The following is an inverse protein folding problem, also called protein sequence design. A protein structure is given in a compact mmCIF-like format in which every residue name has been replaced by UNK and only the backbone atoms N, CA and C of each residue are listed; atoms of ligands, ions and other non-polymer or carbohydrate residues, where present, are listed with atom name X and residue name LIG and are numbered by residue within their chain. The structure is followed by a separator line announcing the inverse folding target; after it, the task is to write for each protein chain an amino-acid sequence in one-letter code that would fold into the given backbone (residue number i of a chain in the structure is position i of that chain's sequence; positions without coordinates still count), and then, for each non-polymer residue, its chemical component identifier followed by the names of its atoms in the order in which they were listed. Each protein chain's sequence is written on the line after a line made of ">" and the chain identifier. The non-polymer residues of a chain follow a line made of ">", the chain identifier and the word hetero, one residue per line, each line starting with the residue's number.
data_IF_179376793318
#
_entry.id   IF_179376793318
#
_cell.length_a   1.000
_cell.length_b   1.000
_cell.length_c   1.000
_cell.angle_alpha   90.00
_cell.angle_beta   90.00
_cell.angle_gamma   90.00
#
_symmetry.space_group_name_H-M   'P 1'
#
loop_
_entity.id
_entity.type
_entity.pdbx_description
1 polymer ?
#
# COMPACT_ATOMS: atom_id res chain seq x y z
N UNK A 1 20.62 13.80 14.87
CA UNK A 1 19.42 14.49 14.56
C UNK A 1 18.65 13.00 13.71
N UNK A 2 19.44 13.25 11.73
CA UNK A 2 18.70 12.10 11.37
C UNK A 2 18.70 10.77 11.81
N UNK A 3 20.07 10.42 12.58
CA UNK A 3 19.69 8.78 12.88
C UNK A 3 18.82 8.77 14.39
N UNK A 4 18.41 9.48 14.87
CA UNK A 4 17.43 9.59 15.88
C UNK A 4 15.36 9.27 15.45
N UNK A 5 15.81 10.35 14.06
CA UNK A 5 14.56 10.01 13.91
C UNK A 5 14.16 8.65 12.56
N UNK A 6 15.54 8.24 12.21
CA UNK A 6 15.69 6.71 11.75
C UNK A 6 15.13 5.76 12.59
N UNK A 7 15.76 6.16 14.45
CA UNK A 7 15.44 5.20 15.44
C UNK A 7 14.06 5.39 15.52
N UNK A 8 13.07 6.38 15.47
CA UNK A 8 12.09 6.86 16.01
C UNK A 8 10.91 6.29 14.81
N UNK A 9 11.47 5.93 13.60
CA UNK A 9 10.67 5.68 12.32
C UNK A 9 11.29 4.01 12.59
N UNK A 10 12.11 3.49 13.09
CA UNK A 10 11.85 1.86 12.88
C UNK A 10 10.45 1.67 14.36
N UNK A 11 10.98 2.62 15.41
CA UNK A 11 10.30 1.57 16.45
C UNK A 11 8.52 1.59 16.36
N UNK A 12 8.44 2.66 15.20
CA UNK A 12 6.96 2.95 14.68
C UNK A 12 6.56 2.33 13.93
N UNK A 13 7.16 1.88 12.99
CA UNK A 13 7.42 0.29 12.40
C UNK A 13 6.93 -0.55 12.80
N UNK A 14 8.18 -1.13 14.08
CA UNK A 14 8.13 -2.37 14.68
C UNK A 14 6.77 -2.47 15.54
N UNK A 15 6.52 -1.60 16.32
CA UNK A 15 5.33 -1.07 16.66
C UNK A 15 3.71 -1.44 16.44
N UNK A 16 3.86 -0.85 15.25
CA UNK A 16 2.65 -1.05 14.09
C UNK A 16 1.28 -0.29 14.37
N UNK A 17 1.29 -0.06 15.55
CA UNK A 17 0.02 0.76 16.40
C UNK A 17 0.46 2.05 16.40
N UNK A 18 -0.68 3.01 15.88
CA UNK A 18 -0.32 4.60 15.58
C UNK A 18 -1.64 4.89 16.89
N UNK A 19 -1.79 5.95 17.00
CA UNK A 19 -2.98 7.05 17.90
C UNK A 19 -3.28 8.25 16.85
N UNK A 20 -5.02 8.03 17.06
CA UNK A 20 -5.46 9.07 16.30
C UNK A 20 -6.37 10.08 17.44
N UNK A 21 -6.03 11.21 17.24
CA UNK A 21 -6.71 11.90 17.91
C UNK A 21 -8.50 12.82 17.35
N UNK A 22 -9.23 12.60 18.17
CA UNK A 22 -10.64 13.22 17.58
C UNK A 22 -10.97 13.28 18.35
N UNK A 23 -11.87 14.91 18.32
CA UNK A 23 -12.85 15.22 19.16
C UNK A 23 -11.96 15.28 20.93
N UNK A 24 -10.82 15.51 20.75
CA UNK A 24 -10.18 15.59 21.85
C UNK A 24 -9.91 14.43 23.08
N UNK A 25 -10.17 13.17 22.29
CA UNK A 25 -10.21 12.13 22.45
C UNK A 25 -9.31 11.12 21.72
N UNK A 26 -8.20 10.28 22.52
CA UNK A 26 -7.32 9.83 21.85
C UNK A 26 -7.82 8.40 21.56
N UNK A 27 -7.61 7.69 20.30
CA UNK A 27 -7.75 6.32 19.98
C UNK A 27 -6.67 5.46 20.07
N UNK A 28 -6.59 4.16 19.75
CA UNK A 28 -5.22 3.54 19.47
C UNK A 28 -5.65 2.54 18.07
N UNK A 29 -4.66 2.85 16.68
CA UNK A 29 -4.64 2.16 15.79
C UNK A 29 -3.95 1.27 15.39
N UNK A 30 -4.55 -0.49 15.93
CA UNK A 30 -3.79 -1.27 16.03
C UNK A 30 -3.92 -2.41 14.62
N UNK A 31 -2.97 -3.31 14.58
CA UNK A 31 -3.10 -4.19 13.45
C UNK A 31 -4.30 -4.94 13.22
N UNK A 32 -4.52 -4.95 11.99
CA UNK A 32 -6.20 -6.20 11.93
C UNK A 32 -5.43 -7.53 12.11
N UNK A 33 -5.79 -8.20 12.97
CA UNK A 33 -6.09 -10.00 12.91
C UNK A 33 -6.17 -10.49 11.62
N UNK A 34 -6.23 -11.87 11.82
CA UNK A 34 -6.62 -12.47 10.37
C UNK A 34 -8.53 -12.62 10.68
N UNK A 35 -9.13 -12.52 11.68
CA UNK A 35 -9.86 -12.60 11.72
C UNK A 35 -10.64 -11.15 11.19
N UNK A 36 -10.32 -10.13 11.66
CA UNK A 36 -10.45 -9.02 11.23
C UNK A 36 -10.45 -8.96 9.01
N UNK A 37 -9.78 -9.55 9.22
CA UNK A 37 -9.46 -9.50 7.21
C UNK A 37 -10.13 -10.87 6.31
N UNK A 38 -10.51 -11.40 7.59
CA UNK A 38 -11.68 -12.63 6.99
C UNK A 38 -13.18 -12.16 6.92
N UNK A 39 -13.46 -11.47 8.10
CA UNK A 39 -14.73 -10.42 7.79
C UNK A 39 -14.77 -9.58 6.71
N UNK A 40 -13.89 -8.72 6.91
CA UNK A 40 -13.53 -7.57 5.90
C UNK A 40 -13.63 -8.24 4.00
N UNK A 41 -13.25 -9.60 3.55
CA UNK A 41 -13.61 -9.95 2.56
C UNK A 41 -15.20 -10.63 2.69
N UNK A 42 -15.97 -10.64 3.65
CA UNK A 42 -17.30 -11.33 3.47
C UNK A 42 -18.11 -10.06 3.14
N UNK A 43 -17.70 -8.52 3.73
CA UNK A 43 -18.53 -7.96 3.35
C UNK A 43 -18.15 -6.93 1.96
N UNK A 44 -16.91 -7.17 1.53
CA UNK A 44 -16.36 -7.63 0.14
C UNK A 44 -17.69 -8.42 -0.78
N UNK A 45 -17.57 -9.70 -0.56
CA UNK A 45 -18.36 -10.25 -1.32
C UNK A 45 -20.08 -9.96 -1.55
N UNK A 46 -20.31 -9.25 -0.02
CA UNK A 46 -21.79 -8.71 0.11
C UNK A 46 -21.97 -8.05 -1.15
N UNK A 47 -21.11 -6.37 -1.12
CA UNK A 47 -21.66 -5.74 -1.94
C UNK A 47 -21.17 -6.16 -3.06
N UNK A 48 -20.50 -6.88 -3.50
CA UNK A 48 -20.60 -7.81 -5.07
C UNK A 48 -21.60 -8.49 -5.32
N UNK A 49 -22.38 -9.52 -4.24
CA UNK A 49 -23.57 -9.44 -4.85
C UNK A 49 -24.90 -8.88 -4.52
N UNK A 50 -25.38 -7.71 -3.93
CA UNK A 50 -26.30 -7.55 -3.10
C UNK A 50 -26.25 -6.58 -4.93
N UNK A 51 -27.95 -6.78 -4.64
CA UNK A 51 -28.65 -5.85 -5.91
C UNK A 51 -28.84 -4.56 -5.95
N UNK A 52 -28.68 -3.81 -4.85
CA UNK A 52 -28.86 -2.26 -4.41
C UNK A 52 -27.63 -1.79 -5.27
N UNK A 53 -26.57 -2.59 -5.84
CA UNK A 53 -25.43 -1.71 -6.09
C UNK A 53 -25.35 -2.16 -7.70
N UNK A 54 -26.41 -2.78 -8.45
CA UNK A 54 -26.39 -3.35 -9.77
C UNK A 54 -26.51 -2.31 -10.78
N UNK A 55 -27.12 -1.44 -9.98
CA UNK A 55 -26.95 0.23 -10.99
C UNK A 55 -25.30 0.57 -11.08
N UNK A 56 -24.40 0.09 -10.27
CA UNK A 56 -22.94 0.21 -10.33
C UNK A 56 -22.49 -0.03 -11.17
N UNK A 57 -20.93 0.53 -11.81
CA UNK A 57 -21.07 -0.08 -13.45
C UNK A 57 -20.08 -1.00 -13.13
N UNK A 58 -19.72 -2.19 -13.43
CA UNK A 58 -18.78 -3.47 -13.23
C UNK A 58 -17.30 -2.69 -13.42
N UNK A 59 -16.12 -2.50 -13.86
CA UNK A 59 -14.51 -2.54 -14.35
C UNK A 59 -14.92 -2.83 -15.69
N UNK A 60 -15.71 -4.16 -15.96
CA UNK A 60 -15.55 -4.49 -17.58
C UNK A 60 -16.35 -3.54 -18.08
N UNK A 61 -17.11 -2.85 -17.88
CA UNK A 61 -18.33 -1.99 -18.31
C UNK A 61 -17.43 -0.97 -18.30
N UNK A 62 -16.69 -0.61 -17.72
CA UNK A 62 -15.91 0.79 -17.46
C UNK A 62 -14.85 0.49 -18.29
N UNK A 63 -14.41 -0.27 -18.63
CA UNK A 63 -13.45 -0.49 -19.75
C UNK A 63 -13.85 0.13 -21.16
N UNK A 64 -15.23 -1.11 -21.47
CA UNK A 64 -15.75 -1.12 -22.12
C UNK A 64 -16.43 0.38 -22.49
N UNK A 65 -17.13 1.35 -21.69
CA UNK A 65 -17.17 2.57 -21.92
C UNK A 65 -16.42 3.47 -22.31
N UNK A 66 -14.61 2.94 -21.88
CA UNK A 66 -13.77 3.86 -22.04
C UNK A 66 -12.87 3.93 -23.47
N UNK A 67 -13.23 2.75 -24.13
CA UNK A 67 -13.02 2.08 -25.32
C UNK A 67 -14.07 2.55 -26.20
N UNK A 68 -15.16 2.46 -26.30
CA UNK A 68 -16.39 2.63 -26.72
C UNK A 68 -16.46 4.61 -26.99
N UNK A 69 -15.80 5.20 -25.71
CA UNK A 69 -15.51 6.78 -25.72
C UNK A 69 -14.15 7.20 -26.07
N UNK A 70 -13.18 6.44 -26.98
CA UNK A 70 -11.89 6.43 -27.36
C UNK A 70 -11.37 7.43 -26.52
N UNK A 71 -11.06 6.97 -25.17
CA UNK A 71 -10.38 7.47 -24.26
C UNK A 71 -9.36 6.73 -23.98
N UNK A 72 -9.75 5.38 -23.94
CA UNK A 72 -8.73 3.94 -23.71
C UNK A 72 -8.60 3.49 -24.67
N UNK A 73 -8.27 3.17 -25.66
CA UNK A 73 -7.87 1.73 -27.31
C UNK A 73 -6.59 1.01 -26.78
N UNK A 74 -7.35 0.23 -27.95
CA UNK A 74 -6.12 -1.48 -27.96
C UNK A 74 -4.47 -0.51 -28.27
N UNK A 75 -4.97 0.59 -28.95
CA UNK A 75 -3.50 1.19 -29.26
C UNK A 75 -2.97 1.76 -27.84
N UNK A 76 -3.28 2.41 -27.38
CA UNK A 76 -3.22 3.18 -25.93
C UNK A 76 -2.70 1.58 -24.80
N UNK A 77 -3.38 0.39 -25.02
CA UNK A 77 -3.03 -1.18 -24.12
C UNK A 77 -1.59 -1.09 -24.88
N UNK A 78 -1.89 -1.70 -25.98
CA UNK A 78 -0.40 -1.67 -26.24
C UNK A 78 0.92 -0.84 -26.36
N UNK A 79 0.70 0.53 -26.08
CA UNK A 79 1.47 1.45 -26.18
C UNK A 79 2.14 1.33 -24.56
N UNK A 80 0.82 1.00 -23.75
CA UNK A 80 1.52 1.08 -22.34
C UNK A 80 2.62 -0.40 -21.92
N UNK A 81 2.44 -1.62 -22.83
CA UNK A 81 3.04 -3.22 -22.74
C UNK A 81 4.51 -2.84 -23.66
N UNK A 82 4.75 -1.84 -24.27
CA UNK A 82 6.03 -1.32 -24.69
C UNK A 82 6.36 -0.33 -23.78
N UNK A 83 5.88 0.39 -23.22
CA UNK A 83 6.56 1.54 -22.34
C UNK A 83 7.04 0.43 -20.94
N UNK A 84 6.83 -0.61 -20.66
CA UNK A 84 6.82 -1.40 -19.59
C UNK A 84 8.16 -2.16 -19.95
N UNK A 85 8.46 -2.64 -21.39
CA UNK A 85 9.39 -3.52 -22.00
C UNK A 85 10.89 -2.06 -22.08
N UNK A 86 10.25 -0.92 -22.17
CA UNK A 86 11.35 0.37 -22.29
C UNK A 86 12.11 0.49 -20.63
N UNK A 87 11.24 -0.01 -19.88
CA UNK A 87 11.79 0.24 -18.29
C UNK A 87 12.67 -1.00 -18.17
N UNK A 88 12.04 -2.21 -18.29
CA UNK A 88 13.43 -3.48 -18.26
C UNK A 88 14.91 -3.12 -19.45
N UNK A 89 14.52 -2.70 -20.72
CA UNK A 89 15.31 -2.39 -21.37
C UNK A 89 16.30 -1.41 -20.95
N UNK A 90 15.53 0.05 -20.10
CA UNK A 90 16.70 0.77 -19.99
C UNK A 90 17.34 0.53 -18.34
N UNK A 91 16.70 -0.67 -17.71
CA UNK A 91 17.28 -1.06 -16.56
C UNK A 91 18.51 -1.81 -17.03
N UNK A 92 18.20 -2.88 -17.91
CA UNK A 92 19.40 -3.51 -18.76
C UNK A 92 20.49 -2.15 -19.29
N UNK A 93 20.02 -1.86 -20.00
CA UNK A 93 21.21 -1.08 -20.54
C UNK A 93 22.22 -0.13 -19.75
N UNK A 94 21.39 0.17 -18.14
CA UNK A 94 22.49 0.65 -17.26
C UNK A 94 23.58 -0.50 -16.79
N UNK A 95 22.60 -1.12 -16.65
CA UNK A 95 23.88 -2.26 -16.36
C UNK A 95 25.05 -2.63 -16.88
N UNK A 96 24.64 -2.60 -18.60
CA UNK A 96 25.57 -2.78 -19.18
C UNK A 96 26.69 -1.08 -19.39
N UNK A 97 26.33 -0.66 -19.32
CA UNK A 97 26.98 1.00 -18.80
C UNK A 97 27.28 0.95 -17.77
N UNK A 98 27.44 0.46 -16.70
CA UNK A 98 27.39 0.57 -15.12
C UNK A 98 29.21 1.31 -15.27
N UNK A 99 30.09 0.87 -16.19
CA UNK A 99 31.21 1.34 -15.70
C UNK A 99 31.27 3.02 -16.62
N UNK A 100 30.73 3.54 -17.13
CA UNK A 100 30.68 4.98 -17.84
C UNK A 100 29.00 5.74 -17.15
N UNK A 101 29.56 6.45 -15.62
CA UNK A 101 28.52 7.43 -15.13
C UNK A 101 27.62 8.31 -16.12
N UNK A 102 28.20 9.12 -16.75
CA UNK A 102 27.55 9.87 -18.00
C UNK A 102 26.24 9.31 -18.98
N UNK A 103 26.72 8.32 -19.59
CA UNK A 103 25.50 7.31 -19.68
C UNK A 103 24.38 6.34 -18.70
N UNK A 104 25.09 6.37 -17.60
CA UNK A 104 24.09 5.68 -16.41
C UNK A 104 23.32 7.16 -16.10
N UNK A 105 23.66 8.13 -16.27
CA UNK A 105 23.13 8.98 -15.29
C UNK A 105 22.02 9.54 -16.50
N UNK A 106 22.44 9.88 -17.96
CA UNK A 106 21.15 9.79 -18.57
C UNK A 106 20.17 8.92 -18.99
N UNK A 107 20.25 7.78 -18.67
CA UNK A 107 19.58 6.41 -18.55
C UNK A 107 18.80 6.54 -17.46
N UNK A 108 19.53 7.47 -16.34
CA UNK A 108 18.49 7.28 -15.27
C UNK A 108 17.24 8.31 -15.38
N UNK A 109 17.64 9.61 -16.48
CA UNK A 109 16.82 10.83 -16.01
C UNK A 109 15.52 10.07 -17.36
N UNK A 110 16.29 9.16 -18.60
CA UNK A 110 15.55 8.67 -19.31
C UNK A 110 14.30 7.36 -18.56
N UNK A 111 14.87 6.96 -17.74
CA UNK A 111 14.28 5.99 -16.88
C UNK A 111 12.68 6.75 -15.98
N UNK A 112 13.28 7.82 -15.43
CA UNK A 112 12.03 8.55 -14.68
C UNK A 112 11.51 8.84 -16.04
N UNK A 113 11.26 9.27 -16.92
CA UNK A 113 10.56 9.73 -18.24
C UNK A 113 9.58 8.89 -18.75
N UNK A 114 9.83 7.29 -18.85
CA UNK A 114 9.27 6.07 -19.25
C UNK A 114 8.19 6.11 -18.20
N UNK A 115 8.89 5.87 -16.72
CA UNK A 115 8.08 5.75 -15.43
C UNK A 115 6.76 6.69 -15.46
N UNK A 116 6.73 8.03 -15.68
CA UNK A 116 5.83 8.74 -15.48
C UNK A 116 5.39 8.91 -16.98
N UNK A 117 5.44 8.47 -17.63
CA UNK A 117 4.95 7.81 -18.74
C UNK A 117 3.59 7.09 -18.39
N UNK A 118 4.39 5.70 -18.06
CA UNK A 118 3.64 4.57 -17.50
C UNK A 118 2.65 5.42 -15.85
N UNK A 119 2.91 6.01 -15.33
CA UNK A 119 1.90 6.42 -14.01
C UNK A 119 0.84 7.65 -14.92
N UNK A 120 0.83 8.24 -16.06
CA UNK A 120 0.00 8.77 -16.79
C UNK A 120 -0.99 8.06 -17.51
N UNK A 121 -0.71 7.42 -18.18
CA UNK A 121 -1.59 6.11 -19.08
C UNK A 121 -2.20 5.42 -17.89
N UNK A 122 -1.62 5.31 -16.75
CA UNK A 122 -2.40 4.05 -15.33
C UNK A 122 -3.84 5.14 -15.05
N UNK A 123 -3.49 6.12 -15.13
CA UNK A 123 -4.31 7.58 -14.93
C UNK A 123 -5.59 7.35 -15.86
N UNK A 124 -5.33 7.03 -17.01
CA UNK A 124 -6.69 7.12 -18.32
C UNK A 124 -7.19 6.33 -17.89
N UNK A 125 -6.17 5.19 -17.64
CA UNK A 125 -6.86 3.65 -17.67
C UNK A 125 -7.50 3.25 -16.60
N UNK A 126 -7.27 4.04 -15.35
CA UNK A 126 -8.30 3.62 -14.35
C UNK A 126 -8.91 5.03 -14.08
N UNK A 127 -9.04 5.80 -14.96
CA UNK A 127 -10.11 7.35 -14.24
C UNK A 127 -11.64 6.77 -14.31
N UNK A 128 -12.36 5.86 -14.56
CA UNK A 128 -13.15 5.49 -14.73
C UNK A 128 -13.84 4.11 -13.27
N UNK A 129 -12.55 3.89 -12.65
CA UNK A 129 -12.88 3.01 -11.68
C UNK A 129 -13.12 3.76 -10.41
N UNK A 130 -12.99 4.29 -10.23
CA UNK A 130 -14.08 4.77 -8.74
C UNK A 130 -15.12 5.06 -8.91
N UNK A 131 -15.64 4.80 -9.99
CA UNK A 131 -17.52 4.76 -10.25
C UNK A 131 -17.65 3.35 -10.21
N UNK A 132 -16.80 2.20 -9.76
CA UNK A 132 -17.25 0.87 -10.19
C UNK A 132 -17.83 0.59 -9.11
N UNK A 133 -18.16 -0.77 -8.79
CA UNK A 133 -19.16 -1.46 -8.16
C UNK A 133 -17.40 -2.06 -7.39
N UNK A 134 -16.80 -2.49 -7.92
CA UNK A 134 -15.68 -2.78 -7.11
C UNK A 134 -14.75 -2.04 -6.29
N UNK A 135 -14.58 -0.62 -7.04
CA UNK A 135 -13.91 0.11 -6.05
C UNK A 135 -14.69 0.72 -5.44
N UNK A 136 -16.16 0.58 -4.87
CA UNK A 136 -16.88 1.21 -3.94
C UNK A 136 -16.44 -0.51 -2.71
N UNK A 137 -16.88 -1.39 -3.15
CA UNK A 137 -16.66 -2.65 -2.59
C UNK A 137 -14.97 -2.83 -1.57
N UNK A 138 -13.83 -2.39 -2.44
CA UNK A 138 -12.89 -2.19 -2.13
C UNK A 138 -12.26 -1.26 -0.74
N UNK A 139 -13.11 0.22 -1.10
CA UNK A 139 -13.11 1.20 -0.10
C UNK A 139 -13.95 1.06 0.95
N UNK A 140 -15.00 0.16 1.07
CA UNK A 140 -15.83 -0.27 1.85
C UNK A 140 -15.16 -1.48 3.27
N UNK A 141 -14.68 -2.42 2.28
CA UNK A 141 -13.41 -3.16 2.49
C UNK A 141 -12.22 -2.59 3.51
N UNK A 142 -11.71 -1.75 2.65
CA UNK A 142 -11.12 -0.15 3.59
C UNK A 142 -11.35 0.26 4.90
N UNK A 143 -12.53 0.69 4.84
CA UNK A 143 -12.87 1.57 5.93
C UNK A 143 -13.09 0.43 7.16
N UNK A 144 -13.54 -0.43 6.50
CA UNK A 144 -14.60 -1.64 7.44
C UNK A 144 -12.45 -1.81 8.66
N UNK A 145 -11.60 -2.55 7.51
CA UNK A 145 -10.48 -2.61 8.25
C UNK A 145 -9.72 -1.53 9.28
N UNK A 146 -10.17 -0.32 8.92
CA UNK A 146 -9.45 0.65 9.52
C UNK A 146 -10.32 0.91 10.88
N UNK A 147 -11.56 0.81 10.67
CA UNK A 147 -13.17 0.51 11.56
C UNK A 147 -12.47 -0.06 12.99
N UNK A 148 -11.86 -1.57 12.43
CA UNK A 148 -11.76 -3.14 13.33
C UNK A 148 -10.40 -2.17 13.91
N UNK A 149 -9.35 -1.69 13.80
CA UNK A 149 -8.26 -1.00 14.07
C UNK A 149 -8.33 -0.75 15.13
N UNK A 150 -9.71 0.11 15.72
CA UNK A 150 -9.90 1.40 16.44
C UNK A 150 -9.89 0.43 18.32
N UNK A 151 -9.40 1.09 18.85
CA UNK A 151 -9.38 1.08 20.07
C UNK A 151 -9.33 1.71 21.36
N UNK A 152 -10.86 2.07 21.94
CA UNK A 152 -10.61 2.57 23.11
C UNK A 152 -9.30 2.67 24.08
N UNK A 153 -9.40 3.20 25.40
CA UNK A 153 -8.33 3.54 26.14
C UNK A 153 -7.79 2.41 27.25
N UNK A 154 -8.85 1.58 26.79
CA UNK A 154 -8.65 0.31 28.12
C UNK A 154 -8.31 -0.73 27.08
N UNK A 155 -8.26 -0.48 25.80
CA UNK A 155 -7.58 -1.47 24.50
C UNK A 155 -8.72 -2.43 24.06
N UNK A 156 -10.26 -2.09 24.71
CA UNK A 156 -11.06 -2.83 23.79
C UNK A 156 -11.26 -2.23 22.50
N UNK A 157 -11.86 -3.19 21.55
CA UNK A 157 -12.56 -3.02 20.34
C UNK A 157 -13.53 -1.56 19.74
N UNK A 158 -13.45 -0.63 19.61
CA UNK A 158 -14.78 0.28 19.49
C UNK A 158 -15.67 -0.14 18.60
N UNK A 159 -15.44 -0.74 17.48
CA UNK A 159 -16.30 -1.09 16.31
C UNK A 159 -16.45 -3.05 16.58
N UNK A 160 -17.46 -3.66 15.99
CA UNK A 160 -17.37 -4.91 15.53
C UNK A 160 -18.02 -4.91 13.96
N UNK A 161 -18.67 -6.42 13.69
CA UNK A 161 -18.82 -6.36 12.21
C UNK A 161 -20.25 -5.80 12.30
N UNK A 162 -21.24 -6.11 13.31
CA UNK A 162 -22.47 -5.30 13.30
C UNK A 162 -22.84 -4.35 13.21
N UNK A 163 -21.95 -3.36 14.11
CA UNK A 163 -22.10 -2.30 14.51
C UNK A 163 -21.26 -0.94 13.12
N UNK A 164 -20.23 -1.80 12.14
CA UNK A 164 -19.99 -1.54 11.44
C UNK A 164 -20.57 -0.20 10.52
N UNK A 165 -21.48 -0.58 10.24
CA UNK A 165 -22.64 -0.04 9.24
C UNK A 165 -23.22 1.43 9.62
N UNK A 166 -23.05 1.51 11.24
CA UNK A 166 -23.34 2.51 11.76
C UNK A 166 -22.29 3.58 12.19
N UNK A 167 -20.79 3.15 12.27
CA UNK A 167 -19.83 3.47 12.94
C UNK A 167 -19.37 5.38 12.23
N UNK A 168 -19.11 5.67 13.04
CA UNK A 168 -18.24 7.56 13.05
C UNK A 168 -17.49 7.97 11.55
N UNK A 169 -18.11 8.04 10.16
CA UNK A 169 -16.93 7.80 9.02
C UNK A 169 -15.71 9.22 9.38
N UNK A 170 -16.35 10.26 9.80
CA UNK A 170 -15.56 11.00 10.45
C UNK A 170 -14.31 11.06 10.97
N UNK A 171 -14.73 9.63 12.27
CA UNK A 171 -13.48 9.14 12.90
C UNK A 171 -12.63 8.36 11.78
N UNK A 172 -13.13 7.82 10.77
CA UNK A 172 -12.06 6.92 9.96
C UNK A 172 -11.91 7.85 9.40
N UNK A 173 -12.00 8.43 8.80
CA UNK A 173 -11.97 9.88 7.80
C UNK A 173 -10.39 10.51 8.27
N UNK A 174 -10.78 10.67 9.72
CA UNK A 174 -9.66 11.82 10.56
C UNK A 174 -8.23 9.82 10.96
N UNK A 175 -8.71 9.41 11.27
CA UNK A 175 -7.97 7.83 11.05
C UNK A 175 -6.89 7.50 9.56
N UNK A 176 -7.58 8.06 8.20
CA UNK A 176 -6.99 7.85 7.11
C UNK A 176 -5.62 9.18 7.08
N UNK A 177 -6.14 10.26 7.63
CA UNK A 177 -5.73 11.48 7.74
C UNK A 177 -4.10 11.38 8.48
N UNK A 178 -4.49 10.70 9.61
CA UNK A 178 -3.14 10.84 10.73
C UNK A 178 -2.20 9.37 10.64
N UNK A 179 -2.34 8.64 9.44
CA UNK A 179 -1.64 7.32 9.41
C UNK A 179 -0.70 7.52 9.14
N UNK A 180 0.58 7.57 9.98
CA UNK A 180 2.16 7.30 9.63
C UNK A 180 2.16 6.72 7.96
N UNK A 181 2.49 7.51 7.43
CA UNK A 181 3.61 7.34 6.29
C UNK A 181 4.76 7.48 6.35
N UNK A 182 5.56 6.17 5.39
CA UNK A 182 7.04 6.25 5.44
C UNK A 182 7.64 6.08 4.09
N UNK A 183 8.46 7.13 3.74
CA UNK A 183 9.20 7.19 2.28
C UNK A 183 9.82 5.84 2.38
N UNK A 184 10.00 5.38 1.12
CA UNK A 184 10.70 4.07 0.77
C UNK A 184 11.96 4.20 0.75
N UNK A 185 12.54 5.05 0.75
CA UNK A 185 13.84 5.14 0.71
C UNK A 185 14.32 5.00 2.12
N UNK A 186 13.75 5.54 3.08
CA UNK A 186 13.67 5.86 4.40
C UNK A 186 13.59 4.37 5.21
N UNK A 187 12.86 3.53 4.61
CA UNK A 187 12.39 2.17 4.79
C UNK A 187 13.72 1.36 4.74
N UNK A 188 14.21 1.62 3.05
CA UNK A 188 15.07 0.49 2.85
C UNK A 188 16.75 1.44 3.21
N UNK A 189 16.57 2.32 4.10
CA UNK A 189 17.59 2.65 4.91
C UNK A 189 18.20 2.08 6.32
N UNK A 190 16.86 1.85 7.07
CA UNK A 190 16.66 1.32 8.36
C UNK A 190 16.92 -0.44 7.92
N UNK A 191 16.66 -0.81 7.15
CA UNK A 191 16.70 -2.08 7.08
C UNK A 191 18.38 -2.76 6.49
N UNK A 192 18.98 -1.86 6.42
CA UNK A 192 20.50 -1.75 6.15
C UNK A 192 21.69 -1.18 7.60
N UNK A 193 20.72 -0.69 8.41
CA UNK A 193 21.67 0.28 9.46
C UNK A 193 21.01 -0.03 11.17
N UNK A 194 21.81 -0.07 11.59
CA UNK A 194 21.51 -0.51 13.29
C UNK A 194 20.50 0.61 13.36
N UNK A 195 19.65 -0.07 14.22
CA UNK A 195 19.67 -1.01 15.87
C UNK A 195 18.82 -2.27 14.78
N UNK A 196 17.97 -2.18 13.61
CA UNK A 196 17.40 -3.21 12.68
C UNK A 196 18.46 -4.12 12.47
N UNK A 197 19.41 -4.06 12.05
CA UNK A 197 19.88 -5.18 11.16
C UNK A 197 20.50 -6.06 12.22
N UNK A 198 21.10 -5.48 13.59
CA UNK A 198 21.02 -6.96 14.48
C UNK A 198 20.24 -7.39 14.98
N UNK A 199 19.10 -6.81 15.23
CA UNK A 199 17.62 -7.21 15.76
C UNK A 199 16.70 -8.07 14.48
N UNK A 200 17.02 -8.51 12.99
CA UNK A 200 17.05 -9.43 12.13
C UNK A 200 18.18 -10.47 12.27
N UNK A 201 19.14 -10.36 12.16
CA UNK A 201 19.93 -11.28 12.27
C UNK A 201 19.54 -12.03 13.09
N UNK A 202 19.47 -11.59 14.08
CA UNK A 202 19.16 -12.22 15.70
C UNK A 202 17.71 -13.23 15.58
N UNK A 203 16.99 -13.11 15.13
CA UNK A 203 15.75 -13.48 14.66
C UNK A 203 15.12 -13.29 13.73
N UNK A 204 15.68 -13.76 12.29
CA UNK A 204 15.87 -14.49 11.08
C UNK A 204 14.03 -14.96 11.30
N UNK A 205 13.51 -14.45 10.03
CA UNK A 205 11.71 -14.71 10.04
C UNK A 205 10.61 -14.80 10.89
N UNK A 206 10.98 -14.00 12.51
CA UNK A 206 10.04 -13.82 13.38
C UNK A 206 10.50 -12.49 14.28
N UNK A 207 11.01 -11.15 13.66
CA UNK A 207 11.92 -10.47 14.07
C UNK A 207 10.83 -9.53 14.83
N UNK A 208 9.18 -9.36 14.60
CA UNK A 208 8.45 -8.53 14.62
C UNK A 208 7.30 -9.16 15.75
N UNK A 209 7.56 -10.87 16.42
CA UNK A 209 7.73 -11.67 17.43
C UNK A 209 5.73 -11.27 17.23
N UNK A 210 5.13 -11.30 16.20
CA UNK A 210 3.45 -11.61 15.51
C UNK A 210 3.70 -12.11 14.31
N UNK A 211 2.63 -13.36 14.36
CA UNK A 211 2.58 -13.76 12.66
C UNK A 211 2.27 -13.28 11.59
N UNK A 212 2.95 -13.40 10.49
CA UNK A 212 3.32 -12.50 9.04
C UNK A 212 2.26 -12.25 8.31
N UNK A 213 1.08 -12.78 8.86
CA UNK A 213 -0.60 -12.24 8.31
C UNK A 213 -0.69 -10.96 8.99
N UNK A 214 -0.60 -10.89 10.19
CA UNK A 214 -0.84 -9.44 11.13
C UNK A 214 0.05 -8.49 11.01
N UNK A 215 1.14 -8.34 10.04
CA UNK A 215 2.01 -8.18 10.04
C UNK A 215 1.19 -6.23 8.88
N UNK A 216 1.60 -5.49 9.37
CA UNK A 216 1.44 -4.23 8.39
C UNK A 216 2.40 -3.93 7.04
N UNK A 217 1.58 -3.35 6.76
CA UNK A 217 2.33 -3.34 4.92
C UNK A 217 3.88 -2.66 5.38
N UNK A 218 3.94 -2.08 5.99
CA UNK A 218 5.61 -1.42 6.29
C UNK A 218 6.08 -2.43 6.83
N UNK A 219 5.98 -2.86 7.90
CA UNK A 219 6.36 -3.95 8.62
C UNK A 219 6.97 -5.18 7.39
N UNK A 220 6.32 -5.67 6.25
CA UNK A 220 6.04 -6.66 5.73
C UNK A 220 7.42 -6.34 4.67
N UNK A 221 7.42 -4.52 4.05
CA UNK A 221 8.08 -3.95 3.36
C UNK A 221 9.51 -4.18 3.71
N UNK A 222 9.33 -3.56 5.63
CA UNK A 222 10.67 -3.91 5.82
C UNK A 222 11.55 -5.16 5.90
N UNK A 223 10.47 -6.32 6.56
CA UNK A 223 11.61 -7.34 5.94
C UNK A 223 11.30 -7.88 4.79
N UNK A 224 10.84 -7.68 3.39
CA UNK A 224 11.21 -7.98 2.55
C UNK A 224 12.73 -7.63 2.08
N UNK A 225 12.72 -6.11 1.94
CA UNK A 225 14.25 -5.27 2.41
C UNK A 225 15.51 -6.21 2.85
N UNK A 226 14.89 -6.71 3.86
CA UNK A 226 15.70 -6.92 4.95
C UNK A 226 16.17 -8.69 4.13
N UNK A 227 15.63 -9.41 3.76
CA UNK A 227 15.64 -10.74 3.16
C UNK A 227 16.49 -10.23 1.42
N UNK A 228 15.81 -9.07 0.98
CA UNK A 228 16.79 -9.06 -0.10
C UNK A 228 18.11 -8.64 0.26
N UNK A 229 18.78 -7.99 1.01
CA UNK A 229 19.78 -7.52 1.30
C UNK A 229 20.90 -8.71 1.83
N UNK A 230 20.10 -9.91 2.53
CA UNK A 230 21.00 -10.69 3.11
C UNK A 230 21.30 -11.82 1.67
N UNK A 231 20.43 -11.69 1.01
CA UNK A 231 20.41 -12.28 -0.48
C UNK A 231 21.97 -11.64 -1.38
N UNK A 232 21.91 -10.63 -0.97
CA UNK A 232 23.13 -10.08 -1.77
C UNK A 232 24.56 -10.17 -1.22
N UNK A 233 24.60 -10.01 0.04
CA UNK A 233 25.88 -10.28 1.01
C UNK A 233 26.16 -11.53 1.09
N UNK A 234 25.35 -12.73 0.88
CA UNK A 234 25.68 -14.09 0.71
C UNK A 234 26.17 -13.75 -0.62
#
# INVERSE_FOLDING_TARGET
>A
MEQVELENMLYSILYGTYYVTYNNVRYSCVPNTLQDKYEASIIYKQIMHDMKYEEMLTWEEAQRLSELTGKWTNQDEAGLKDLDKMVENTKLQMYLNYTNPMSVDKLRKKLKQVQSGIARSNQTKYKLYHATKESHAENTRSEFLIAMSFRDNCGNKLYNMDSFWDCNNSLIQSAIEQRPSFAMDKVRQIARQEPWRSMWIAHKGDAIGRPSVEWTEHQRILCSFSKMYDNVYE
#
